data_IF_930409485683
#
_entry.id   IF_930409485683
#
_cell.length_a   1.000
_cell.length_b   1.000
_cell.length_c   1.000
_cell.angle_alpha   90.00
_cell.angle_beta   90.00
_cell.angle_gamma   90.00
#
_symmetry.space_group_name_H-M   'P 1'
#
loop_
_entity.id
_entity.type
_entity.pdbx_description
1 polymer ?
#
# COMPACT_ATOMS: atom_id res chain seq x y z
N UNK A 1 -2.20 4.51 -27.72
CA UNK A 1 -2.89 4.60 -26.57
C UNK A 1 -2.32 5.85 -25.44
N UNK A 2 -0.95 6.93 -26.23
CA UNK A 2 -0.67 7.55 -25.62
C UNK A 2 -1.42 8.99 -25.38
N UNK A 3 -2.58 9.16 -26.53
CA UNK A 3 -3.16 10.24 -26.31
C UNK A 3 -4.08 10.48 -25.72
N UNK A 4 -5.05 9.16 -25.11
CA UNK A 4 -6.11 9.07 -23.98
C UNK A 4 -5.49 9.43 -23.18
N UNK A 5 -4.39 8.48 -22.60
CA UNK A 5 -3.89 9.09 -20.98
C UNK A 5 -3.30 10.80 -21.14
N UNK A 6 -3.20 11.41 -21.81
CA UNK A 6 -2.93 12.55 -21.91
C UNK A 6 -3.92 13.34 -21.83
N UNK A 7 -5.28 12.84 -22.45
CA UNK A 7 -6.34 13.89 -22.66
C UNK A 7 -7.13 13.60 -20.68
N UNK A 8 -6.88 12.68 -20.47
CA UNK A 8 -7.41 11.89 -19.12
C UNK A 8 -6.36 12.79 -17.75
N UNK A 9 -5.26 12.68 -18.19
CA UNK A 9 -4.77 13.65 -17.26
C UNK A 9 -4.35 15.19 -17.01
N UNK A 10 -5.10 15.64 -18.32
CA UNK A 10 -5.35 17.14 -18.72
C UNK A 10 -7.19 17.40 -17.88
N UNK A 11 -7.87 16.70 -17.75
CA UNK A 11 -9.12 16.25 -17.42
C UNK A 11 -8.71 16.54 -15.54
N UNK A 12 -8.07 15.05 -15.41
CA UNK A 12 -7.86 15.43 -13.88
C UNK A 12 -7.29 16.34 -13.54
N UNK A 13 -6.49 17.14 -13.71
CA UNK A 13 -5.80 18.44 -13.51
C UNK A 13 -6.88 19.47 -13.33
N UNK A 14 -7.93 19.45 -14.54
CA UNK A 14 -8.50 20.25 -14.07
C UNK A 14 -9.39 20.34 -12.90
N UNK A 15 -9.67 19.05 -12.81
CA UNK A 15 -10.92 18.67 -11.50
C UNK A 15 -10.36 18.77 -10.36
N UNK A 16 -8.96 18.28 -9.94
CA UNK A 16 -8.55 17.86 -9.01
C UNK A 16 -7.31 19.14 -8.70
N UNK A 17 -8.11 20.18 -7.63
CA UNK A 17 -6.51 20.88 -7.03
C UNK A 17 -5.69 20.10 -6.15
N UNK A 18 -5.24 18.98 -6.37
CA UNK A 18 -4.37 18.27 -5.36
C UNK A 18 -3.34 17.88 -6.51
N UNK A 19 -2.56 17.83 -6.47
CA UNK A 19 -1.43 17.54 -7.03
C UNK A 19 -0.97 16.11 -7.13
N UNK A 20 -0.86 15.56 -8.17
CA UNK A 20 -0.75 14.30 -8.15
C UNK A 20 0.33 13.31 -7.02
N UNK A 21 0.24 12.43 -6.32
CA UNK A 21 1.28 11.98 -5.26
C UNK A 21 2.77 11.79 -6.35
N UNK A 22 3.66 12.88 -6.12
CA UNK A 22 5.31 12.55 -6.61
C UNK A 22 6.42 12.65 -5.23
N UNK A 23 6.91 11.01 -5.70
CA UNK A 23 7.84 10.90 -4.84
C UNK A 23 9.03 11.35 -5.02
N UNK A 24 8.74 12.85 -5.40
CA UNK A 24 10.56 13.16 -5.77
C UNK A 24 11.45 12.17 -7.26
N UNK A 25 11.32 11.16 -7.73
CA UNK A 25 12.02 10.43 -8.79
C UNK A 25 10.96 9.78 -9.08
N UNK A 26 11.64 9.42 -10.57
CA UNK A 26 10.64 8.91 -11.78
C UNK A 26 10.64 7.15 -11.50
N UNK A 27 11.13 6.38 -10.85
CA UNK A 27 11.71 5.24 -10.14
C UNK A 27 10.99 5.24 -9.42
N UNK A 28 10.58 5.76 -8.13
CA UNK A 28 9.93 5.50 -7.28
C UNK A 28 8.56 5.67 -7.98
N UNK A 29 8.10 6.62 -8.49
CA UNK A 29 6.65 6.96 -8.96
C UNK A 29 6.31 6.17 -10.03
N UNK A 30 7.25 5.42 -10.72
CA UNK A 30 7.04 4.01 -11.50
C UNK A 30 6.33 2.88 -10.65
N UNK A 31 7.49 2.48 -8.73
CA UNK A 31 7.33 1.69 -8.40
C UNK A 31 5.89 1.94 -7.79
N UNK A 32 5.86 2.92 -7.24
CA UNK A 32 4.59 2.92 -6.22
C UNK A 32 3.03 3.31 -7.33
N UNK A 33 3.12 3.31 -8.76
CA UNK A 33 1.95 3.23 -9.61
C UNK A 33 1.73 1.60 -9.57
N UNK A 34 2.38 1.03 -9.80
CA UNK A 34 2.51 -0.52 -10.14
C UNK A 34 1.76 -0.85 -9.11
N UNK A 35 2.50 -1.00 -8.33
CA UNK A 35 2.04 -1.46 -6.55
C UNK A 35 0.78 -0.84 -5.97
N UNK A 36 0.38 0.06 -6.26
CA UNK A 36 -0.87 0.51 -5.85
C UNK A 36 -2.45 0.39 -7.00
N UNK A 37 -1.35 -0.04 -7.81
CA UNK A 37 -2.56 -0.11 -9.15
C UNK A 37 -2.80 -1.89 -9.35
N UNK A 38 -2.09 -2.47 -8.39
CA UNK A 38 -1.97 -3.82 -7.93
C UNK A 38 -2.93 -3.75 -6.87
N UNK A 39 -2.74 -3.57 -5.85
CA UNK A 39 -3.20 -2.91 -4.58
C UNK A 39 -5.06 -2.57 -4.78
N UNK A 40 -5.10 -1.57 -5.41
CA UNK A 40 -6.62 -1.39 -5.67
C UNK A 40 -7.36 -2.36 -6.40
N UNK A 41 -6.85 -3.16 -7.25
CA UNK A 41 -7.88 -3.90 -8.02
C UNK A 41 -8.04 -5.32 -6.89
N UNK A 42 -7.12 -5.64 -6.44
CA UNK A 42 -7.34 -7.04 -5.52
C UNK A 42 -6.24 -7.10 -4.02
N UNK A 43 -6.84 -6.05 -3.40
CA UNK A 43 -5.87 -5.44 -2.32
C UNK A 43 -5.45 -6.88 -1.04
N UNK A 44 -6.33 -7.67 -1.05
CA UNK A 44 -6.09 -8.99 0.14
C UNK A 44 -5.13 -10.21 -0.38
N UNK A 45 -5.42 -10.36 -1.77
CA UNK A 45 -5.18 -11.84 -2.38
C UNK A 45 -3.59 -12.06 -1.90
N UNK A 46 -2.58 -11.19 -1.55
CA UNK A 46 -1.36 -11.12 -1.57
C UNK A 46 -0.82 -11.19 -0.29
N UNK A 47 -1.94 -10.00 -0.08
CA UNK A 47 -1.60 -9.08 2.01
C UNK A 47 -2.01 -10.24 2.70
N UNK A 48 -3.19 -10.96 2.73
CA UNK A 48 -3.77 -12.11 3.56
C UNK A 48 -2.47 -13.07 3.92
N UNK A 49 -2.05 -13.73 2.73
CA UNK A 49 -1.37 -14.90 2.60
C UNK A 49 -0.40 -14.23 3.19
N UNK A 50 0.32 -13.65 2.99
CA UNK A 50 1.98 -12.85 3.48
C UNK A 50 1.99 -12.39 4.76
N UNK A 51 1.03 -11.74 5.26
CA UNK A 51 1.23 -10.97 6.62
C UNK A 51 0.73 -11.83 7.68
N UNK A 52 -0.13 -13.30 7.03
CA UNK A 52 -0.29 -14.81 8.02
C UNK A 52 0.74 -15.19 8.04
N UNK A 53 2.07 -15.68 7.09
CA UNK A 53 2.80 -15.99 6.82
C UNK A 53 4.05 -14.73 7.87
N UNK A 54 4.23 -13.80 7.69
CA UNK A 54 5.30 -12.85 8.14
C UNK A 54 4.73 -13.33 10.04
N UNK A 55 3.08 -13.18 10.02
CA UNK A 55 2.93 -13.01 11.86
C UNK A 55 3.43 -14.56 12.40
N UNK A 56 3.22 -15.48 11.52
CA UNK A 56 3.88 -16.76 12.06
C UNK A 56 5.12 -16.91 12.59
N UNK A 57 5.86 -16.58 11.32
CA UNK A 57 7.03 -16.62 11.74
C UNK A 57 7.83 -15.22 12.74
N UNK A 58 6.99 -14.50 13.06
CA UNK A 58 7.44 -13.18 14.30
C UNK A 58 6.77 -13.91 15.56
N UNK A 59 5.83 -14.62 15.34
CA UNK A 59 5.41 -15.42 16.44
C UNK A 59 6.02 -16.70 17.13
N UNK A 60 7.11 -17.42 16.01
CA UNK A 60 7.95 -18.20 16.14
C UNK A 60 9.09 -17.57 17.20
N UNK A 61 9.51 -16.75 16.14
CA UNK A 61 10.17 -15.69 17.19
C UNK A 61 10.83 -15.06 18.83
N UNK A 62 9.60 -14.64 18.74
CA UNK A 62 9.31 -13.31 19.71
C UNK A 62 8.43 -14.31 20.58
N UNK A 63 7.38 -15.02 20.54
CA UNK A 63 6.48 -15.94 21.41
C UNK A 63 5.63 -15.09 22.04
N UNK A 64 5.59 -15.08 23.70
CA UNK A 64 4.74 -14.07 24.54
C UNK A 64 4.79 -12.43 24.65
N UNK A 65 6.36 -12.32 24.19
CA UNK A 65 6.92 -11.05 23.94
C UNK A 65 5.81 -10.23 22.58
N UNK A 66 5.46 -10.82 21.76
CA UNK A 66 4.58 -10.46 20.53
C UNK A 66 3.05 -10.10 21.05
N UNK A 67 2.62 -11.24 21.60
CA UNK A 67 1.18 -11.56 21.89
C UNK A 67 1.02 -10.12 22.86
N UNK A 68 1.89 -9.71 24.07
CA UNK A 68 1.60 -9.28 24.77
C UNK A 68 1.64 -7.71 24.31
N UNK A 69 2.49 -7.66 23.23
CA UNK A 69 2.53 -6.27 22.34
C UNK A 69 1.85 -5.77 21.37
N UNK A 70 1.12 -6.71 20.90
CA UNK A 70 -0.48 -7.00 20.47
C UNK A 70 -1.46 -6.86 21.16
N UNK A 71 -1.69 -7.24 22.16
CA UNK A 71 -3.02 -6.89 23.48
C UNK A 71 -2.98 -5.76 24.11
N UNK A 72 -1.63 -5.04 24.29
CA UNK A 72 -1.10 -3.08 24.38
C UNK A 72 -1.73 -2.55 22.94
N UNK A 73 -1.58 -2.86 22.27
CA UNK A 73 -2.11 -2.08 21.09
C UNK A 73 -3.74 -2.25 20.85
N UNK A 74 -4.05 -3.69 21.18
CA UNK A 74 -5.75 -3.71 20.47
C UNK A 74 -6.56 -3.26 22.03
N UNK A 75 -5.98 -3.31 23.07
CA UNK A 75 -6.86 -3.04 24.45
C UNK A 75 -6.31 -1.93 25.28
N UNK A 76 -5.37 -1.71 24.63
CA UNK A 76 -4.41 -0.11 25.76
C UNK A 76 -5.01 1.24 25.07
N UNK A 77 -5.92 1.32 24.69
CA UNK A 77 -6.60 2.05 24.59
C UNK A 77 -8.01 2.36 24.36
#
# INVERSE_FOLDING_TARGET
MTEINLRLKKKLNEVFSIEPNDLGTGFLNQNFKKITAYFKTIPFVYVIPFTFLISLVLYLLLGKLLVRLVTILQYGF
#
